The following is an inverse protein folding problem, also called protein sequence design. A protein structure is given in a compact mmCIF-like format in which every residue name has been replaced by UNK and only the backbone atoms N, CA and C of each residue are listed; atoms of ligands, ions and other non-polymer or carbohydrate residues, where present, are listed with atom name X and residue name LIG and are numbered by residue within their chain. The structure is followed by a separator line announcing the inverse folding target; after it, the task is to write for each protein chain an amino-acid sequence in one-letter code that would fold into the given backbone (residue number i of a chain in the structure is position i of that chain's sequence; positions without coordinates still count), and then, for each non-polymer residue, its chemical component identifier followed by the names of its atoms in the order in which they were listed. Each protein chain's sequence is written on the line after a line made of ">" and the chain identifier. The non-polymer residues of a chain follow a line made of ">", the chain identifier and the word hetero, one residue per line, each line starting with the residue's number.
data_IF_813835017116
#
_entry.id   IF_813835017116
#
_cell.length_a   1.000
_cell.length_b   1.000
_cell.length_c   1.000
_cell.angle_alpha   90.00
_cell.angle_beta   90.00
_cell.angle_gamma   90.00
#
_symmetry.space_group_name_H-M   'P 1'
#
loop_
_entity.id
_entity.type
_entity.pdbx_description
1 polymer ?
#
# COMPACT_ATOMS: atom_id res chain seq x y z
N UNK A 1 -8.83 -6.43 -11.72
CA UNK A 1 -8.08 -7.67 -12.29
C UNK A 1 -8.66 -8.57 -12.67
N UNK A 2 -8.53 -8.81 -14.15
CA UNK A 2 -8.61 -10.02 -15.06
C UNK A 2 -7.63 -10.72 -14.86
N UNK A 3 -8.25 -12.08 -15.43
CA UNK A 3 -7.06 -13.34 -15.61
C UNK A 3 -5.92 -13.13 -16.82
N UNK A 4 -4.81 -13.95 -15.94
CA UNK A 4 -3.74 -13.00 -17.44
C UNK A 4 -2.86 -11.90 -17.37
N UNK A 5 -3.56 -10.50 -16.25
CA UNK A 5 -3.18 -9.33 -16.47
C UNK A 5 -1.73 -8.88 -15.45
N UNK A 6 -1.14 -8.12 -15.48
CA UNK A 6 0.42 -7.50 -15.00
C UNK A 6 -0.15 -7.16 -13.88
N UNK A 7 0.37 -6.87 -12.35
CA UNK A 7 -0.33 -6.03 -11.35
C UNK A 7 1.69 -5.79 -11.17
N UNK A 8 1.80 -4.60 -11.10
CA UNK A 8 3.18 -3.98 -10.57
C UNK A 8 2.67 -3.26 -9.42
N UNK A 9 3.82 -3.88 -8.12
CA UNK A 9 3.40 -3.24 -6.65
C UNK A 9 4.79 -2.28 -6.63
N UNK A 10 4.34 -0.77 -6.60
CA UNK A 10 5.42 0.34 -6.38
C UNK A 10 5.23 0.42 -4.91
N UNK A 11 6.42 0.56 -4.08
CA UNK A 11 6.42 1.23 -2.81
C UNK A 11 7.64 0.91 -1.79
N UNK A 12 7.77 1.19 -0.57
CA UNK A 12 8.74 0.85 0.16
C UNK A 12 9.15 -0.52 1.03
N UNK A 13 9.54 -0.49 1.92
CA UNK A 13 9.89 -1.39 2.94
C UNK A 13 8.95 -2.20 2.83
N UNK A 14 7.76 -1.62 3.47
CA UNK A 14 6.65 -1.68 3.77
C UNK A 14 5.95 -3.33 1.91
N UNK A 15 6.20 -2.89 1.35
CA UNK A 15 6.14 -3.48 0.22
C UNK A 15 7.09 -4.86 -0.28
N UNK A 16 8.46 -3.76 -0.16
CA UNK A 16 9.34 -5.17 -0.45
C UNK A 16 8.89 -6.39 0.23
N UNK A 17 8.86 -6.34 1.88
CA UNK A 17 8.34 -7.28 2.59
C UNK A 17 7.26 -7.65 1.96
N UNK A 18 5.99 -7.27 1.69
CA UNK A 18 4.76 -7.38 1.08
C UNK A 18 5.18 -8.77 -0.22
N UNK A 19 6.31 -8.92 -0.67
CA UNK A 19 6.31 -9.95 -1.69
C UNK A 19 6.62 -11.09 -1.54
N UNK A 20 7.06 -10.95 -0.36
CA UNK A 20 7.57 -12.44 0.54
C UNK A 20 5.97 -13.39 0.98
N UNK A 21 6.64 -15.01 1.06
CA UNK A 21 5.12 -15.39 0.75
C UNK A 21 3.83 -15.32 1.72
N UNK A 22 4.54 -14.63 3.24
CA UNK A 22 3.32 -14.29 3.89
C UNK A 22 3.12 -12.34 4.02
N UNK A 23 3.45 -12.00 2.78
CA UNK A 23 3.42 -10.52 2.49
C UNK A 23 1.94 -10.05 2.18
N UNK A 24 1.83 -9.12 2.08
CA UNK A 24 0.38 -8.57 1.48
C UNK A 24 0.12 -8.62 -0.12
N UNK A 25 1.26 -8.17 -0.74
CA UNK A 25 1.39 -8.50 -2.36
C UNK A 25 1.21 -9.93 -2.25
N UNK A 26 1.21 -10.59 -2.11
CA UNK A 26 1.81 -12.23 -1.99
C UNK A 26 0.55 -12.39 -2.15
N UNK A 27 -0.15 -12.18 -0.89
CA UNK A 27 -1.03 -12.67 -0.01
C UNK A 27 -2.40 -12.05 -0.78
N UNK A 28 -2.67 -11.07 -1.64
CA UNK A 28 -3.49 -10.49 -2.57
C UNK A 28 -3.42 -11.91 -3.88
N UNK A 29 -2.29 -11.92 -4.11
CA UNK A 29 -1.58 -12.61 -5.68
C UNK A 29 -2.51 -13.95 -5.33
N UNK A 30 -2.31 -14.58 -4.59
CA UNK A 30 -3.10 -15.80 -3.48
C UNK A 30 -4.59 -15.95 -3.90
N UNK A 31 -5.10 -15.00 -3.22
CA UNK A 31 -6.43 -14.70 -3.31
C UNK A 31 -6.91 -14.65 -4.67
N UNK A 32 -6.58 -13.39 -5.58
CA UNK A 32 -6.74 -13.72 -6.77
C UNK A 32 -6.89 -14.81 -7.33
N UNK A 33 -5.78 -15.59 -6.73
CA UNK A 33 -5.71 -16.88 -7.57
C UNK A 33 -6.84 -17.61 -7.55
N UNK A 34 -6.97 -18.09 -6.11
CA UNK A 34 -8.61 -18.78 -5.48
C UNK A 34 -9.16 -18.44 -6.10
N UNK A 35 -9.66 -17.01 -6.57
CA UNK A 35 -10.85 -16.48 -7.16
C UNK A 35 -11.04 -16.89 -9.21
N UNK A 36 -10.22 -17.89 -9.27
CA UNK A 36 -9.68 -18.10 -10.78
C UNK A 36 -9.01 -17.16 -11.58
N UNK A 37 -8.38 -16.06 -11.24
CA UNK A 37 -7.71 -15.33 -11.68
C UNK A 37 -5.82 -15.08 -11.39
N UNK A 38 -5.31 -15.45 -12.41
CA UNK A 38 -4.08 -16.06 -12.45
C UNK A 38 -3.29 -14.53 -12.91
N UNK A 39 -2.77 -13.74 -11.99
CA UNK A 39 -2.19 -12.78 -12.32
C UNK A 39 -1.03 -12.38 -11.76
N UNK A 40 -0.26 -11.84 -12.95
CA UNK A 40 1.24 -11.68 -12.95
C UNK A 40 1.95 -10.54 -12.23
N UNK A 41 2.44 -11.01 -10.92
CA UNK A 41 3.33 -9.60 -10.48
C UNK A 41 4.56 -8.96 -10.81
N UNK A 42 4.45 -7.87 -10.34
CA UNK A 42 5.91 -7.09 -10.40
C UNK A 42 6.22 -6.58 -9.41
N UNK A 43 6.84 -7.04 -8.54
CA UNK A 43 7.15 -7.00 -7.25
C UNK A 43 8.76 -5.80 -6.87
N UNK A 44 8.56 -4.55 -6.48
CA UNK A 44 9.25 -3.05 -6.63
C UNK A 44 8.90 -2.26 -5.52
N UNK A 45 8.98 -2.71 -4.19
CA UNK A 45 9.17 -2.04 -2.97
C UNK A 45 10.98 -1.99 -2.82
N UNK A 46 11.08 -0.95 -2.69
CA UNK A 46 12.66 -0.78 -1.95
C UNK A 46 12.65 0.12 -0.60
N UNK A 47 13.33 -0.78 -0.12
CA UNK A 47 13.52 -0.46 1.66
C UNK A 47 13.76 1.48 1.79
N UNK A 48 13.22 1.96 2.67
CA UNK A 48 13.46 3.58 3.27
C UNK A 48 12.71 4.46 1.88
N UNK A 49 12.57 4.11 0.68
CA UNK A 49 12.42 4.65 -0.34
C UNK A 49 10.98 5.68 -0.13
N UNK A 50 10.98 7.17 -0.61
CA UNK A 50 10.26 8.22 -0.62
C UNK A 50 9.60 8.50 -2.00
N UNK A 51 8.83 9.29 -2.02
CA UNK A 51 7.55 9.58 -3.34
C UNK A 51 8.73 10.19 -4.19
N UNK A 52 9.79 11.09 -4.06
CA UNK A 52 10.90 11.61 -5.04
C UNK A 52 11.70 10.44 -5.41
N UNK A 53 12.13 9.43 -4.69
CA UNK A 53 12.96 8.02 -5.32
C UNK A 53 12.26 7.38 -6.11
N UNK A 54 10.69 7.26 -5.76
CA UNK A 54 10.31 6.50 -6.44
C UNK A 54 9.63 6.73 -7.74
N UNK A 55 9.19 8.23 -7.84
CA UNK A 55 9.24 8.78 -8.41
C UNK A 55 10.32 8.77 -9.74
N UNK A 56 11.44 8.60 -9.29
CA UNK A 56 12.66 8.78 -10.50
C UNK A 56 13.00 7.63 -10.93
N UNK A 57 12.27 6.46 -10.51
CA UNK A 57 12.27 4.81 -10.85
C UNK A 57 10.92 4.07 -11.60
N UNK A 58 10.18 5.03 -11.23
CA UNK A 58 8.85 4.33 -11.61
C UNK A 58 8.46 3.97 -13.57
N UNK A 59 9.61 4.92 -14.39
CA UNK A 59 9.40 4.55 -15.54
C UNK A 59 10.25 3.25 -15.84
N UNK A 60 11.32 2.95 -15.21
CA UNK A 60 12.10 1.61 -15.63
C UNK A 60 11.66 0.77 -14.70
N UNK A 61 11.47 0.50 -13.10
CA UNK A 61 11.04 -0.33 -12.61
C UNK A 61 9.57 -1.20 -12.66
N UNK A 62 8.60 -0.71 -12.94
CA UNK A 62 7.06 -0.60 -13.20
C UNK A 62 6.92 -0.74 -15.21
N UNK A 63 7.25 0.87 -15.48
CA UNK A 63 6.00 0.84 -16.43
C UNK A 63 6.88 0.61 -18.04
N UNK A 64 7.92 0.12 -18.14
CA UNK A 64 8.85 -1.11 -19.05
C UNK A 64 7.85 -1.68 -19.04
N UNK A 65 7.48 -2.59 -18.03
CA UNK A 65 6.83 -3.73 -17.92
C UNK A 65 5.08 -3.94 -18.69
N UNK A 66 4.88 -2.53 -18.91
CA UNK A 66 3.34 -2.39 -19.44
C UNK A 66 2.25 -3.21 -18.34
N UNK A 67 2.29 -2.73 -17.15
CA UNK A 67 1.46 -3.33 -16.25
C UNK A 67 -0.02 -2.59 -16.35
N UNK A 68 -0.62 -3.49 -16.33
CA UNK A 68 -2.15 -3.42 -16.25
C UNK A 68 -2.86 -2.77 -15.32
N UNK A 69 -2.18 -2.94 -14.26
CA UNK A 69 -2.52 -2.36 -12.71
C UNK A 69 -1.22 -2.42 -11.93
N UNK A 70 -1.15 -0.94 -11.38
CA UNK A 70 -0.13 -0.51 -10.69
C UNK A 70 -0.81 -0.31 -9.51
N UNK A 71 -0.24 -0.90 -8.11
CA UNK A 71 -0.19 -0.22 -6.80
C UNK A 71 0.42 0.80 -6.54
N UNK A 72 -0.10 1.81 -5.19
CA UNK A 72 1.42 2.73 -5.15
C UNK A 72 1.08 3.05 -3.86
N UNK A 73 2.04 2.53 -3.12
CA UNK A 73 2.51 2.62 -1.66
C UNK A 73 3.52 3.45 -1.35
N UNK A 74 3.05 5.03 -0.18
CA UNK A 74 4.22 5.64 -0.44
C UNK A 74 3.67 6.56 0.64
N UNK A 75 4.71 7.11 1.79
CA UNK A 75 4.21 8.51 2.76
C UNK A 75 4.49 8.23 3.57
N UNK A 76 5.28 7.14 4.42
CA UNK A 76 5.70 6.30 5.97
C UNK A 76 6.91 7.45 5.89
N UNK A 77 7.96 6.57 5.17
CA UNK A 77 9.36 7.42 4.84
C UNK A 77 9.28 9.12 4.50
N UNK A 78 8.75 9.64 3.85
CA UNK A 78 8.41 10.75 3.72
C UNK A 78 8.22 11.62 5.06
N UNK A 79 7.54 11.36 5.87
CA UNK A 79 6.69 11.55 7.23
C UNK A 79 8.38 11.15 8.31
N UNK A 80 8.62 9.89 8.20
CA UNK A 80 9.53 9.17 9.22
C UNK A 80 10.23 9.80 9.47
N UNK A 81 11.32 10.36 8.35
CA UNK A 81 12.43 10.61 8.25
C UNK A 81 13.10 11.94 8.74
N UNK A 82 11.63 12.95 9.23
CA UNK A 82 11.78 13.89 9.60
C UNK A 82 13.02 15.28 8.24
N UNK A 83 13.70 15.54 8.78
CA UNK A 83 14.71 16.58 7.82
C UNK A 83 15.21 16.01 6.92
N UNK A 84 15.22 14.24 6.71
CA UNK A 84 15.40 13.72 5.01
C UNK A 84 14.20 13.39 4.98
N UNK A 85 13.38 13.64 5.26
CA UNK A 85 12.19 13.24 4.32
C UNK A 85 11.26 14.01 3.75
N UNK A 86 10.27 14.00 2.54
CA UNK A 86 9.96 14.79 1.42
C UNK A 86 8.40 15.86 2.61
N UNK A 87 8.55 16.96 2.58
CA UNK A 87 7.71 17.51 2.38
C UNK A 87 6.33 17.57 1.68
N UNK A 88 5.06 17.82 2.20
CA UNK A 88 3.65 17.60 2.04
C UNK A 88 3.47 18.13 0.47
N UNK A 89 4.00 19.53 0.24
CA UNK A 89 3.68 20.22 -1.31
C UNK A 89 4.57 19.52 -2.08
N UNK A 90 6.32 19.06 -2.12
CA UNK A 90 6.84 17.90 -2.67
C UNK A 90 6.10 16.73 -3.07
N UNK A 91 5.70 16.06 -1.89
CA UNK A 91 5.04 14.91 -1.56
C UNK A 91 3.86 15.17 -3.05
N UNK A 92 3.12 15.81 -2.81
CA UNK A 92 1.97 16.10 -3.72
C UNK A 92 2.28 16.29 -5.34
N UNK A 93 3.19 16.58 -5.53
CA UNK A 93 3.79 16.75 -6.93
C UNK A 93 4.03 15.27 -6.94
N UNK A 94 5.38 14.64 -6.64
CA UNK A 94 5.68 13.52 -6.81
C UNK A 94 4.68 12.38 -7.02
N UNK A 95 3.44 12.57 -6.03
CA UNK A 95 2.85 11.36 -6.12
C UNK A 95 1.63 11.50 -7.82
N UNK A 96 1.23 12.93 -7.78
CA UNK A 96 0.73 12.93 -8.70
C UNK A 96 1.35 13.04 -10.07
N UNK A 97 2.84 13.14 -10.42
CA UNK A 97 3.39 12.77 -11.20
C UNK A 97 3.35 11.26 -11.53
N UNK A 98 3.76 10.67 -10.74
CA UNK A 98 3.67 9.03 -10.75
C UNK A 98 2.45 8.10 -11.34
N UNK A 99 1.35 9.15 -10.88
CA UNK A 99 -0.17 8.81 -11.02
C UNK A 99 -0.22 9.02 -12.59
N UNK A 100 0.15 10.80 -12.93
CA UNK A 100 -0.11 10.92 -14.43
C UNK A 100 0.83 9.94 -15.63
N UNK A 101 2.10 9.58 -14.95
CA UNK A 101 2.91 8.24 -15.95
C UNK A 101 2.19 6.94 -16.03
N UNK A 102 1.88 6.81 -14.93
CA UNK A 102 1.20 5.50 -14.69
C UNK A 102 -0.18 5.18 -15.61
N UNK A 103 -1.05 6.14 -15.75
CA UNK A 103 -2.19 6.26 -16.23
C UNK A 103 -1.72 6.50 -17.79
N UNK A 104 -0.26 8.00 -18.24
CA UNK A 104 -0.50 8.00 -19.69
C UNK A 104 0.11 6.50 -20.07
N UNK A 105 0.80 5.62 -19.30
CA UNK A 105 1.29 4.34 -19.75
C UNK A 105 0.24 3.26 -19.77
N UNK A 106 -0.86 3.75 -19.66
CA UNK A 106 -2.46 2.86 -20.11
C UNK A 106 -2.31 1.61 -18.62
N UNK A 107 -2.00 2.07 -17.37
CA UNK A 107 -1.91 1.29 -16.25
C UNK A 107 -3.42 1.95 -15.78
N UNK A 108 -4.10 1.51 -14.81
CA UNK A 108 -5.35 1.35 -14.12
C UNK A 108 -4.12 1.49 -12.61
N UNK A 109 -4.68 3.02 -11.43
CA UNK A 109 -3.97 2.79 -10.37
C UNK A 109 -4.66 2.70 -9.49
N UNK A 110 -4.39 1.74 -8.60
CA UNK A 110 -4.77 2.17 -6.98
C UNK A 110 -3.96 2.27 -6.00
N UNK A 111 -4.16 3.52 -5.59
CA UNK A 111 -3.60 3.87 -4.57
C UNK A 111 -3.75 3.80 -2.66
N UNK A 112 -2.71 3.57 -2.43
CA UNK A 112 -2.85 3.04 -0.57
C UNK A 112 -2.56 4.27 -0.20
N UNK A 113 -3.38 4.44 1.19
CA UNK A 113 -3.66 5.42 1.85
C UNK A 113 -2.30 5.29 2.94
N UNK A 114 -0.85 5.27 3.06
CA UNK A 114 0.16 5.27 4.60
C UNK A 114 -0.62 4.53 5.35
N UNK A 115 -0.14 3.36 5.82
CA UNK A 115 -0.13 2.67 7.05
C UNK A 115 -0.20 4.05 8.66
N UNK A 116 0.38 2.79 9.42
CA UNK A 116 0.69 4.07 11.01
C UNK A 116 2.49 4.15 11.10
N UNK A 117 2.69 5.06 11.54
CA UNK A 117 4.22 5.12 11.92
C UNK A 117 3.76 4.85 13.63
N UNK A 118 4.17 3.69 14.12
CA UNK A 118 4.03 2.88 15.40
C UNK A 118 2.14 2.90 15.63
N UNK A 119 2.12 2.44 16.65
CA UNK A 119 0.57 1.72 16.74
C UNK A 119 -0.34 3.07 17.24
N UNK A 120 -0.21 3.78 17.42
CA UNK A 120 -0.86 5.02 18.09
C UNK A 120 -0.95 5.97 17.26
N UNK A 121 -2.71 6.27 16.75
CA UNK A 121 -3.09 7.71 15.88
C UNK A 121 -2.42 8.74 16.17
N UNK A 122 -2.74 8.96 17.60
CA UNK A 122 -2.43 10.20 18.46
C UNK A 122 -0.96 10.38 18.36
N UNK A 123 -0.22 10.01 17.99
CA UNK A 123 1.93 9.87 18.31
C UNK A 123 1.67 10.92 17.09
N UNK A 124 2.54 11.96 17.09
CA UNK A 124 3.07 12.94 16.75
C UNK A 124 3.32 12.66 14.67
N UNK A 125 3.96 11.50 14.85
CA UNK A 125 4.42 11.23 13.82
C UNK A 125 2.91 11.00 12.55
N UNK A 126 2.25 10.11 13.56
CA UNK A 126 0.65 9.95 12.62
C UNK A 126 0.07 11.67 12.44
N UNK A 127 0.32 12.14 13.12
CA UNK A 127 -0.69 13.38 13.43
C UNK A 127 0.07 13.78 11.93
N UNK A 128 1.25 14.00 11.52
CA UNK A 128 1.96 14.64 10.64
C UNK A 128 1.62 13.90 9.25
N UNK A 129 1.08 12.35 9.02
CA UNK A 129 0.89 11.44 8.37
C UNK A 129 -0.44 11.70 7.65
N UNK A 130 -1.24 12.55 8.91
CA UNK A 130 -2.64 13.24 8.28
C UNK A 130 -2.85 13.44 6.95
N UNK A 131 -2.15 15.04 6.66
CA UNK A 131 -2.18 15.61 5.73
C UNK A 131 -1.90 14.72 4.30
N UNK A 132 -1.05 13.70 4.67
CA UNK A 132 -0.60 12.90 3.40
C UNK A 132 -1.76 11.87 2.78
N UNK A 133 -2.33 11.40 3.66
CA UNK A 133 -3.49 10.60 3.75
C UNK A 133 -4.51 10.56 3.05
N UNK A 134 -4.58 12.03 3.65
CA UNK A 134 -5.74 12.96 3.32
C UNK A 134 -5.59 13.13 1.26
N UNK A 135 -4.49 13.59 1.08
CA UNK A 135 -3.95 14.06 0.05
C UNK A 135 -4.13 13.26 -1.08
N UNK A 136 -3.68 11.76 -0.42
CA UNK A 136 -3.80 10.87 -1.36
C UNK A 136 -5.62 10.13 -1.66
N UNK A 137 -6.33 10.53 -0.60
CA UNK A 137 -7.89 10.30 -0.78
C UNK A 137 -8.38 11.00 -2.22
N UNK A 138 -8.20 12.46 -2.25
CA UNK A 138 -8.30 13.51 -2.78
C UNK A 138 -7.91 13.30 -4.00
N UNK A 139 -6.53 12.79 -4.21
CA UNK A 139 -5.33 12.43 -5.29
C UNK A 139 -6.75 11.19 -6.45
N UNK A 140 -6.69 9.85 -4.99
CA UNK A 140 -7.34 8.94 -5.91
C UNK A 140 -8.43 9.13 -6.88
N UNK A 141 -9.78 10.55 -6.08
CA UNK A 141 -10.77 10.68 -6.73
C UNK A 141 -10.64 11.78 -8.01
N UNK A 142 -9.69 12.92 -7.90
CA UNK A 142 -9.43 13.63 -8.89
C UNK A 142 -9.09 12.61 -10.10
N UNK A 143 -7.76 11.65 -9.95
CA UNK A 143 -7.45 10.98 -11.03
C UNK A 143 -8.27 9.60 -11.34
N UNK A 144 -9.29 9.71 -10.61
CA UNK A 144 -10.76 8.32 -10.77
C UNK A 144 -9.54 7.35 -10.73
N UNK A 145 -8.60 7.02 -9.64
CA UNK A 145 -7.90 5.58 -9.28
C UNK A 145 -8.53 5.08 -8.19
N UNK A 146 -8.16 3.64 -8.13
CA UNK A 146 -8.93 3.06 -6.95
C UNK A 146 -7.92 3.25 -5.54
N UNK A 147 -8.86 3.22 -4.73
CA UNK A 147 -8.13 3.77 -3.44
C UNK A 147 -8.69 2.30 -2.50
N UNK A 148 -7.49 2.26 -1.59
CA UNK A 148 -7.40 1.05 -0.80
C UNK A 148 -7.08 2.13 1.02
N UNK A 149 -8.07 2.08 1.16
CA UNK A 149 -7.62 3.29 2.65
C UNK A 149 -7.17 2.52 4.19
N UNK A 150 -5.59 1.68 3.51
CA UNK A 150 -4.84 1.28 4.65
C UNK A 150 -5.06 1.90 6.22
N UNK A 151 -4.76 4.09 5.93
CA UNK A 151 -4.89 3.74 7.60
C UNK A 151 -6.30 3.43 8.13
N UNK A 152 -7.28 3.89 7.55
CA UNK A 152 -8.60 3.71 8.24
C UNK A 152 -8.43 2.13 8.59
N UNK A 153 -8.16 1.81 7.68
CA UNK A 153 -8.61 -0.22 7.69
C UNK A 153 -7.73 -0.54 8.46
N UNK A 154 -6.25 -0.03 9.46
CA UNK A 154 -5.46 -0.03 10.43
C UNK A 154 -6.46 -0.14 11.43
N UNK A 155 -6.52 1.40 11.29
CA UNK A 155 -6.71 2.28 13.08
C UNK A 155 -8.34 1.03 13.69
N UNK A 156 -9.08 0.97 12.48
CA UNK A 156 -9.87 -0.42 12.35
C UNK A 156 -9.99 -1.54 13.43
N UNK A 157 -8.69 -1.60 12.75
CA UNK A 157 -8.02 -3.57 13.37
C UNK A 157 -7.81 -3.62 14.43
N UNK A 158 -7.04 -2.15 14.73
CA UNK A 158 -6.11 -1.88 15.91
C UNK A 158 -6.89 -1.88 17.08
N UNK A 159 -8.75 -1.74 17.01
CA UNK A 159 -9.39 -1.43 17.75
C UNK A 159 -9.54 -2.86 18.04
N UNK A 160 -10.05 -3.80 17.08
CA UNK A 160 -10.80 -4.83 17.13
C UNK A 160 -9.13 -6.03 17.88
N UNK A 161 -8.58 -5.76 17.89
CA UNK A 161 -7.08 -6.57 18.03
C UNK A 161 -7.08 -7.60 19.28
N UNK A 162 -7.02 -8.62 19.32
CA UNK A 162 -6.87 -9.20 20.69
C UNK A 162 -6.07 -8.45 22.01
N UNK A 163 -6.43 -8.61 23.40
CA UNK A 163 -6.00 -7.76 23.80
C UNK A 163 -4.51 -8.34 24.66
N UNK A 164 -4.16 -9.20 24.08
CA UNK A 164 -3.38 -10.45 24.68
C UNK A 164 -1.81 -10.01 23.26
N UNK A 165 -2.49 -9.50 22.43
CA UNK A 165 -1.23 -9.00 21.22
C UNK A 165 -0.57 -7.77 22.38
N UNK A 166 0.65 -7.69 22.25
CA UNK A 166 1.49 -6.84 22.70
C UNK A 166 1.40 -5.21 22.05
N UNK A 167 1.10 -4.78 23.16
CA UNK A 167 1.19 -3.19 22.42
C UNK A 167 1.79 -2.81 21.73
N UNK A 168 1.12 -1.67 20.46
CA UNK A 168 2.10 -0.92 20.01
C UNK A 168 2.67 -2.11 18.77
N UNK A 169 2.31 -3.60 18.71
CA UNK A 169 2.83 -4.88 17.75
C UNK A 169 1.57 -5.40 17.64
N UNK A 170 0.53 -5.06 17.37
CA UNK A 170 -0.82 -5.56 17.19
C UNK A 170 -0.70 -6.40 15.97
N UNK A 171 -0.13 -5.55 15.12
CA UNK A 171 -0.13 -5.17 13.45
C UNK A 171 1.04 -5.31 12.76
N UNK A 172 2.32 -4.71 13.26
CA UNK A 172 3.38 -4.19 13.13
C UNK A 172 4.54 -5.29 14.38
N UNK A 173 5.39 -5.54 13.55
CA UNK A 173 6.65 -6.63 14.03
C UNK A 173 7.51 -4.90 14.81
N UNK A 174 7.63 -4.26 14.65
CA UNK A 174 8.66 -2.80 14.92
C UNK A 174 7.49 -1.57 14.79
N UNK A 175 6.47 -1.39 14.95
CA UNK A 175 5.86 0.02 14.78
C UNK A 175 5.64 0.34 13.21
N UNK A 176 6.16 -0.23 12.22
CA UNK A 176 5.94 0.28 10.69
C UNK A 176 6.25 -0.94 10.07
N UNK A 177 6.77 -1.86 9.97
CA UNK A 177 6.46 -3.02 9.25
C UNK A 177 5.45 -4.23 9.54
N UNK A 178 4.44 -4.71 8.88
CA UNK A 178 3.49 -5.60 8.93
C UNK A 178 4.52 -6.83 9.92
N UNK A 179 3.38 -7.72 10.54
CA UNK A 179 3.71 -8.41 10.83
C UNK A 179 2.44 -9.44 10.14
N UNK A 180 2.48 -10.75 10.70
CA UNK A 180 1.73 -11.63 9.65
C UNK A 180 0.08 -11.03 9.89
N UNK A 181 -0.67 -10.58 10.84
CA UNK A 181 -1.87 -9.75 11.14
C UNK A 181 -1.79 -8.59 10.54
N UNK A 182 -1.03 -7.96 10.58
CA UNK A 182 -0.98 -6.60 9.59
C UNK A 182 -0.95 -6.92 7.77
N UNK A 183 -0.15 -7.70 7.62
CA UNK A 183 -0.09 -8.55 6.07
C UNK A 183 -1.58 -8.85 5.83
N UNK A 184 -2.34 -9.03 6.08
CA UNK A 184 -3.84 -10.08 6.16
C UNK A 184 -4.60 -8.57 5.95
N UNK A 185 -4.33 -7.97 6.86
CA UNK A 185 -5.19 -6.73 6.79
C UNK A 185 -4.85 -5.58 5.54
N UNK A 186 -3.77 -5.15 5.24
CA UNK A 186 -3.10 -5.24 4.07
C UNK A 186 -3.91 -5.81 2.68
N UNK A 187 -3.41 -6.70 2.42
CA UNK A 187 -4.12 -8.11 1.91
C UNK A 187 -5.72 -7.59 1.49
N UNK A 188 -6.54 -7.87 2.79
CA UNK A 188 -7.64 -6.92 2.23
C UNK A 188 -8.39 -5.81 1.85
N UNK A 189 -7.44 -4.65 2.71
CA UNK A 189 -7.75 -4.15 2.38
C UNK A 189 -7.67 -3.68 0.87
N UNK A 190 -6.56 -4.17 -0.09
CA UNK A 190 -6.36 -3.99 -1.22
C UNK A 190 -7.49 -4.58 -1.82
N UNK A 191 -7.51 -6.14 -1.41
CA UNK A 191 -8.43 -6.48 -1.95
C UNK A 191 -10.31 -6.15 -2.26
N UNK A 192 -10.34 -5.54 -1.35
CA UNK A 192 -11.44 -4.61 -0.90
C UNK A 192 -11.93 -3.85 -1.94
N UNK A 193 -10.75 -3.08 -2.26
CA UNK A 193 -10.88 -1.82 -3.58
C UNK A 193 -11.08 -2.33 -4.51
N UNK A 194 -10.43 -3.77 -4.78
CA UNK A 194 -10.71 -4.46 -6.34
C UNK A 194 -11.52 -5.00 -6.27
N UNK A 195 -13.36 -4.54 -5.26
CA UNK A 195 -14.40 -5.38 -5.69
C UNK A 195 -14.26 -6.98 -5.07
N UNK A 196 -13.46 -7.04 -4.01
CA UNK A 196 -13.88 -8.30 -3.38
C UNK A 196 -14.71 -8.59 -2.35
N UNK A 197 -16.16 -9.60 -2.14
CA UNK A 197 -16.98 -9.63 -1.09
C UNK A 197 -16.26 -9.84 0.02
N UNK A 198 -17.15 -9.31 1.55
CA UNK A 198 -16.92 -10.02 3.02
C UNK A 198 -16.53 -11.78 2.68
N UNK A 199 -17.06 -12.35 1.94
CA UNK A 199 -16.77 -14.04 2.28
C UNK A 199 -15.51 -14.23 1.30
N UNK A 200 -15.56 -13.51 0.36
CA UNK A 200 -14.11 -13.44 -0.57
C UNK A 200 -12.71 -12.96 0.81
N UNK A 201 -12.98 -11.73 1.34
CA UNK A 201 -12.13 -11.30 2.11
C UNK A 201 -11.29 -12.07 3.38
N UNK A 202 -12.73 -13.17 3.79
CA UNK A 202 -12.38 -13.77 4.89
C UNK A 202 -11.45 -15.15 4.82
N UNK A 203 -11.65 -14.95 3.19
CA UNK A 203 -10.53 -16.44 3.05
C UNK A 203 -9.02 -16.17 3.10
N UNK A 204 -8.66 -14.77 3.28
CA UNK A 204 -7.38 -14.34 3.27
C UNK A 204 -6.62 -14.10 4.69
N UNK A 205 -5.91 -15.37 4.72
CA UNK A 205 -5.51 -15.50 6.48
C UNK A 205 -4.10 -15.85 6.23
N UNK A 206 -3.63 -16.04 7.55
CA UNK A 206 -2.21 -16.09 7.86
C UNK A 206 -2.13 -17.98 7.53
N UNK A 207 -1.16 -18.43 6.92
CA UNK A 207 -0.72 -19.34 6.86
C UNK A 207 0.16 -20.25 7.85
#
# INVERSE_FOLDING_TARGET
>A
VKDGQTVGFLGDSITAAGARPDGYCNLLIQALKAEGITAKPIYKGIGGHKSNQMLKRVDRDILQHKPDWMTLSCGVNDVWHGKNGVNLEDYKKNMTAIVDKAQAAGAKVLILTSTMIKEDQSGDLNQKLIPYNNFLRELAKEKKCLLADLNADMQEALKTAPADRPKGKKLTGDGVHMNPHGNVMMARGVAKALGFSDGQLAKIVTR
#
